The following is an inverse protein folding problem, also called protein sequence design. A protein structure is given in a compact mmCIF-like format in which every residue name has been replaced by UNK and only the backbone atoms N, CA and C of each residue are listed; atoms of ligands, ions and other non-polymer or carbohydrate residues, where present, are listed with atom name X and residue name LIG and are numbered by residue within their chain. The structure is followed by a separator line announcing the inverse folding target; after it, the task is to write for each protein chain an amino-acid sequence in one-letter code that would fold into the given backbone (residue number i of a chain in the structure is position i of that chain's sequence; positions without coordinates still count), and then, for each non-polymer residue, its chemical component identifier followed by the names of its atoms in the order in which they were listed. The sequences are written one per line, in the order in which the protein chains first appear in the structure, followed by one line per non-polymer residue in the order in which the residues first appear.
data_IF_770666697254
#
_entry.id   IF_770666697254
#
_cell.length_a   1.000
_cell.length_b   1.000
_cell.length_c   1.000
_cell.angle_alpha   90.00
_cell.angle_beta   90.00
_cell.angle_gamma   90.00
#
_symmetry.space_group_name_H-M   'P 1'
#
loop_
_entity.id
_entity.type
_entity.pdbx_description
1 polymer ?
#
# COMPACT_ATOMS: atom_id res chain seq x y z
N UNK A 1 -2.58 43.86 -11.50
CA UNK A 1 -1.38 42.56 -11.65
C UNK A 1 -2.21 42.13 -10.24
N UNK A 2 -2.77 40.63 -10.40
CA UNK A 2 -3.25 39.69 -9.47
C UNK A 2 -2.61 38.90 -9.11
N UNK A 3 -2.17 38.62 -7.65
CA UNK A 3 -0.96 37.45 -7.69
C UNK A 3 -1.99 36.68 -7.21
N UNK A 4 -1.50 35.58 -8.29
CA UNK A 4 -2.47 34.28 -8.47
C UNK A 4 -1.70 33.53 -7.04
N UNK A 5 -2.77 33.47 -6.39
CA UNK A 5 -2.21 32.46 -4.99
C UNK A 5 -1.67 31.24 -5.60
N UNK A 6 -0.17 30.95 -5.52
CA UNK A 6 0.40 29.84 -5.17
C UNK A 6 0.07 29.02 -4.84
N UNK A 7 -0.81 27.99 -5.42
CA UNK A 7 -1.49 26.68 -4.59
C UNK A 7 -0.09 26.24 -3.90
N UNK A 8 -0.31 25.65 -2.96
CA UNK A 8 1.08 24.92 -2.56
C UNK A 8 1.57 23.71 -3.40
N UNK A 9 3.01 23.46 -3.62
CA UNK A 9 3.68 22.48 -4.65
C UNK A 9 3.85 21.45 -3.96
N UNK A 10 2.85 20.49 -4.25
CA UNK A 10 2.29 19.13 -4.01
C UNK A 10 3.99 18.02 -4.03
N UNK A 11 4.71 18.50 -5.17
CA UNK A 11 5.85 17.68 -5.07
C UNK A 11 6.79 18.17 -3.95
N UNK A 12 7.31 19.45 -4.15
CA UNK A 12 8.12 19.59 -3.49
C UNK A 12 7.48 18.92 -1.45
N UNK A 13 6.41 19.11 -1.20
CA UNK A 13 6.15 18.37 -0.21
C UNK A 13 6.32 16.98 -0.02
N UNK A 14 6.19 16.59 -0.78
CA UNK A 14 6.41 14.73 -1.01
C UNK A 14 8.05 14.77 -0.70
N UNK A 15 8.45 15.49 -1.72
CA UNK A 15 10.16 15.74 -1.50
C UNK A 15 10.54 15.81 0.02
N UNK A 16 9.59 16.81 0.54
CA UNK A 16 9.87 17.21 1.89
C UNK A 16 9.71 15.90 2.99
N UNK A 17 8.90 15.23 2.39
CA UNK A 17 8.50 14.12 3.58
C UNK A 17 9.19 12.80 3.40
N UNK A 18 9.35 12.65 2.02
CA UNK A 18 10.73 12.06 1.56
C UNK A 18 12.08 12.39 2.63
N UNK A 19 12.34 13.69 2.38
CA UNK A 19 13.59 13.77 3.17
C UNK A 19 13.26 13.96 4.82
N UNK A 20 12.22 14.09 5.44
CA UNK A 20 11.73 13.78 6.72
C UNK A 20 12.24 12.17 7.01
N UNK A 21 11.90 11.10 6.34
CA UNK A 21 11.90 9.86 6.07
C UNK A 21 13.18 9.20 6.42
N UNK A 22 14.11 10.11 5.46
CA UNK A 22 15.75 9.93 5.35
C UNK A 22 16.02 9.90 6.44
N UNK A 23 15.55 11.43 6.96
CA UNK A 23 16.82 12.07 8.46
C UNK A 23 16.50 11.58 9.58
N UNK A 24 15.22 10.59 9.60
CA UNK A 24 15.10 10.13 11.13
C UNK A 24 13.72 10.57 11.87
N UNK A 25 13.17 11.73 11.00
CA UNK A 25 12.00 12.32 11.09
C UNK A 25 10.87 11.92 10.99
N UNK A 26 10.67 10.68 11.62
CA UNK A 26 9.62 9.63 11.50
C UNK A 26 7.85 10.46 11.69
N UNK A 27 7.62 11.10 12.37
CA UNK A 27 6.43 11.21 12.83
C UNK A 27 6.11 12.44 12.10
N UNK A 28 7.07 13.15 11.50
CA UNK A 28 7.02 14.80 10.89
C UNK A 28 7.05 13.88 9.27
N UNK A 29 7.33 12.81 8.92
CA UNK A 29 7.05 12.23 7.80
C UNK A 29 5.94 11.68 7.29
N UNK A 30 5.18 11.22 8.13
CA UNK A 30 3.52 10.65 8.23
C UNK A 30 2.79 12.10 8.43
N UNK A 31 2.96 13.04 9.16
CA UNK A 31 2.07 14.11 9.20
C UNK A 31 1.92 14.31 7.91
N UNK A 32 3.26 15.22 7.41
CA UNK A 32 3.62 15.61 5.94
C UNK A 32 2.96 14.72 4.86
N UNK A 33 3.00 13.59 5.24
CA UNK A 33 1.81 12.25 3.88
C UNK A 33 0.97 12.46 3.96
N UNK A 34 0.62 12.40 5.19
CA UNK A 34 -1.05 12.25 5.47
C UNK A 34 -1.57 13.94 5.09
N UNK A 35 -0.89 14.84 5.01
CA UNK A 35 -1.31 16.64 5.21
C UNK A 35 -1.35 16.34 3.35
N UNK A 36 -0.32 16.53 2.85
CA UNK A 36 -0.05 16.08 1.17
C UNK A 36 -1.21 15.51 0.62
N UNK A 37 -1.40 14.19 1.17
CA UNK A 37 -2.50 13.50 0.65
C UNK A 37 -4.01 13.94 0.48
N UNK A 38 -3.78 14.61 1.75
CA UNK A 38 -5.93 15.44 1.65
C UNK A 38 -5.41 16.44 0.71
N UNK A 39 -4.60 17.15 0.27
CA UNK A 39 -4.53 17.97 -1.07
C UNK A 39 -4.76 17.31 -2.22
N UNK A 40 -3.94 16.21 -2.42
CA UNK A 40 -3.75 15.55 -3.47
C UNK A 40 -5.69 15.15 -3.79
N UNK A 41 -6.21 14.78 -2.69
CA UNK A 41 -7.32 14.24 -2.99
C UNK A 41 -8.84 15.55 -3.52
N UNK A 42 -8.43 17.08 -3.01
CA UNK A 42 -8.84 18.44 -2.83
C UNK A 42 -8.75 18.61 -4.72
N UNK A 43 -7.25 18.28 -4.56
CA UNK A 43 -7.22 19.00 -6.26
C UNK A 43 -7.84 18.26 -7.15
N UNK A 44 -7.62 16.70 -7.01
CA UNK A 44 -7.98 15.59 -7.74
C UNK A 44 -9.89 16.11 -8.06
N UNK A 45 -10.36 16.55 -7.03
CA UNK A 45 -11.66 16.82 -7.26
C UNK A 45 -11.99 17.91 -7.99
N UNK A 46 -11.03 18.99 -7.99
CA UNK A 46 -11.38 20.72 -8.15
C UNK A 46 -10.46 20.74 -9.69
N UNK A 47 -9.84 20.10 -10.16
CA UNK A 47 -9.28 20.07 -11.52
C UNK A 47 -8.91 18.89 -12.36
N UNK A 48 -9.14 19.13 -13.48
CA UNK A 48 -8.96 18.00 -14.69
C UNK A 48 -7.48 17.66 -15.04
N UNK A 49 -6.56 17.18 -13.32
CA UNK A 49 -5.42 16.86 -13.18
C UNK A 49 -4.41 15.52 -14.09
N UNK A 50 -3.49 15.64 -14.52
CA UNK A 50 -3.26 14.23 -15.19
C UNK A 50 -3.06 13.06 -14.02
N UNK A 51 -4.00 12.18 -14.70
CA UNK A 51 -4.32 10.76 -13.45
C UNK A 51 -3.07 10.07 -13.34
N UNK A 52 -2.11 9.95 -14.65
CA UNK A 52 -0.99 9.59 -14.28
C UNK A 52 0.01 10.35 -13.08
N UNK A 53 -0.09 11.61 -12.90
CA UNK A 53 0.71 12.41 -12.02
C UNK A 53 0.34 12.04 -10.52
N UNK A 54 -1.08 12.23 -10.46
CA UNK A 54 -1.92 11.68 -9.29
C UNK A 54 -1.64 10.47 -8.77
N UNK A 55 -1.52 9.57 -9.53
CA UNK A 55 -1.22 8.52 -9.21
C UNK A 55 0.20 7.99 -8.46
N UNK A 56 1.46 8.78 -9.53
CA UNK A 56 2.38 8.55 -9.32
C UNK A 56 2.94 9.43 -7.80
N UNK A 57 2.18 10.49 -7.40
CA UNK A 57 2.03 11.29 -6.09
C UNK A 57 1.36 10.13 -4.79
N UNK A 58 0.28 9.53 -5.12
CA UNK A 58 0.10 8.81 -4.26
C UNK A 58 0.89 7.39 -4.16
N UNK A 59 1.57 6.77 -4.91
CA UNK A 59 2.51 5.51 -5.11
C UNK A 59 3.80 6.27 -3.93
N UNK A 60 4.10 7.59 -4.04
CA UNK A 60 4.76 8.05 -3.32
C UNK A 60 4.55 8.48 -2.03
N UNK A 61 3.57 8.79 -1.63
CA UNK A 61 3.22 9.28 -0.54
C UNK A 61 2.99 8.13 0.29
N UNK A 62 1.99 6.95 0.23
CA UNK A 62 1.51 5.70 0.32
C UNK A 62 3.53 4.82 0.70
N UNK A 63 4.27 5.12 -0.08
CA UNK A 63 5.82 4.65 0.38
C UNK A 63 6.27 5.22 1.30
N UNK A 64 6.46 6.67 1.37
CA UNK A 64 6.66 7.20 2.67
C UNK A 64 6.31 6.88 3.81
N UNK A 65 4.95 6.52 3.63
CA UNK A 65 3.78 5.97 4.72
C UNK A 65 4.12 5.01 5.33
N UNK A 66 4.01 3.57 5.08
CA UNK A 66 4.75 2.60 5.08
C UNK A 66 6.01 2.68 5.97
N UNK A 67 7.05 3.34 4.89
CA UNK A 67 7.96 3.10 5.43
C UNK A 67 8.50 3.59 7.34
N UNK A 68 7.89 5.13 6.82
CA UNK A 68 8.19 6.21 8.38
C UNK A 68 7.14 5.23 9.55
N UNK A 69 5.71 4.68 9.21
CA UNK A 69 5.28 3.39 10.36
C UNK A 69 6.26 2.55 10.74
N UNK A 70 6.47 1.60 10.27
CA UNK A 70 7.52 0.64 10.02
C UNK A 70 8.67 1.10 10.99
N UNK A 71 9.35 2.01 10.63
CA UNK A 71 10.68 2.68 11.14
C UNK A 71 10.39 2.96 12.55
N UNK A 72 9.06 3.41 13.32
CA UNK A 72 8.19 3.35 14.10
C UNK A 72 7.94 2.54 15.43
N UNK A 73 7.67 1.36 14.36
CA UNK A 73 7.70 -0.52 15.06
C UNK A 73 5.79 0.14 14.99
N UNK A 74 5.10 0.73 14.54
CA UNK A 74 3.84 0.88 15.06
C UNK A 74 3.13 0.25 13.64
N UNK A 75 3.34 -0.95 13.45
CA UNK A 75 2.91 -1.46 12.22
C UNK A 75 1.72 -2.08 12.28
N UNK A 76 1.28 -2.12 13.39
CA UNK A 76 -0.73 -2.45 13.80
C UNK A 76 -1.32 -1.12 13.33
N UNK A 77 -0.56 0.44 12.64
CA UNK A 77 -1.68 1.12 12.28
C UNK A 77 -1.19 1.25 11.11
N UNK A 78 -0.88 0.70 10.12
CA UNK A 78 -0.20 0.62 9.40
C UNK A 78 -1.56 0.72 7.90
N UNK A 79 -2.46 -0.25 8.00
CA UNK A 79 -3.57 -0.37 6.97
C UNK A 79 -4.71 0.57 7.66
N UNK A 80 -4.45 1.44 8.92
CA UNK A 80 -5.55 2.28 9.19
C UNK A 80 -4.82 3.47 8.63
N UNK A 81 -3.81 3.23 8.51
CA UNK A 81 -3.14 4.73 7.85
C UNK A 81 -3.64 5.29 6.39
N UNK A 82 -2.82 3.52 5.69
CA UNK A 82 -3.30 3.52 4.65
C UNK A 82 -4.92 3.43 4.14
N UNK A 83 -5.91 3.03 4.97
CA UNK A 83 -7.07 3.80 4.49
C UNK A 83 -7.15 4.97 4.36
N UNK A 84 -6.76 5.84 5.40
CA UNK A 84 -7.00 7.00 5.00
C UNK A 84 -6.66 7.96 4.14
N UNK A 85 -5.50 7.56 3.56
CA UNK A 85 -4.96 7.91 2.34
C UNK A 85 -5.92 7.69 1.30
N UNK A 86 -6.25 6.08 0.92
CA UNK A 86 -6.84 5.72 -0.30
C UNK A 86 -8.20 5.32 -0.02
N UNK A 87 -9.08 5.86 0.99
CA UNK A 87 -10.52 5.70 1.28
C UNK A 87 -10.59 4.04 1.76
N UNK A 88 -10.44 3.27 1.16
CA UNK A 88 -10.76 1.52 0.87
C UNK A 88 -8.97 0.94 1.19
N UNK A 89 -9.04 -0.27 1.51
CA UNK A 89 -8.04 -1.21 1.98
C UNK A 89 -7.71 -1.71 0.03
N UNK A 90 -9.09 -1.71 -0.03
CA UNK A 90 -9.22 -2.32 -1.92
C UNK A 90 -8.65 -1.72 -3.06
N UNK A 91 -8.60 -0.40 -2.61
CA UNK A 91 -8.10 1.27 -3.63
C UNK A 91 -6.22 1.41 -3.05
N UNK A 92 -6.04 0.36 -2.16
CA UNK A 92 -4.26 0.56 -2.15
C UNK A 92 -3.87 0.12 -3.05
N UNK A 93 -3.12 0.81 -3.85
CA UNK A 93 -1.97 0.46 -5.03
C UNK A 93 -0.99 -1.42 -4.54
N UNK A 94 -1.08 -1.81 -5.05
CA UNK A 94 -0.36 -3.27 -5.31
C UNK A 94 0.90 -3.33 -4.22
N UNK A 95 1.83 -2.57 -4.59
CA UNK A 95 3.18 -2.21 -4.50
C UNK A 95 3.34 -1.71 -2.74
N UNK A 96 2.13 -1.16 -2.71
CA UNK A 96 1.52 -0.35 -1.35
C UNK A 96 1.34 -1.29 -0.27
N UNK A 97 0.49 -2.38 -1.18
CA UNK A 97 -0.82 -3.53 -0.44
C UNK A 97 0.46 -4.44 0.25
N UNK A 98 1.50 -5.24 -0.71
CA UNK A 98 1.96 -6.26 -0.73
C UNK A 98 3.45 -5.31 0.43
N UNK A 99 3.97 -4.42 0.47
CA UNK A 99 4.96 -4.27 1.34
C UNK A 99 4.18 -3.89 2.58
N UNK A 100 3.32 -3.36 2.98
CA UNK A 100 2.66 -2.88 4.13
C UNK A 100 2.85 -4.20 4.99
N UNK A 101 2.14 -5.87 4.14
CA UNK A 101 1.77 -6.76 4.56
C UNK A 101 2.68 -7.25 5.13
N UNK A 102 3.65 -7.29 3.97
CA UNK A 102 5.05 -7.71 4.83
C UNK A 102 5.98 -7.52 6.00
N UNK A 103 5.82 -5.90 6.02
CA UNK A 103 6.21 -5.52 7.22
C UNK A 103 5.14 -5.96 8.31
N UNK A 104 4.06 -6.03 8.71
CA UNK A 104 3.54 -6.32 9.11
C UNK A 104 3.43 -7.74 9.79
N UNK A 105 3.38 -8.85 8.77
CA UNK A 105 4.13 -9.75 8.92
C UNK A 105 5.72 -10.22 9.55
N UNK A 106 6.50 -8.95 8.79
CA UNK A 106 7.55 -9.35 9.67
C UNK A 106 8.07 -8.90 11.48
N UNK A 107 7.26 -8.23 11.87
CA UNK A 107 7.04 -7.66 13.07
C UNK A 107 5.67 -8.49 13.89
N UNK A 108 5.51 -10.04 13.61
CA UNK A 108 5.15 -11.01 14.05
C UNK A 108 3.03 -10.57 14.07
N UNK A 109 2.72 -9.38 13.54
CA UNK A 109 1.08 -8.90 13.64
C UNK A 109 0.57 -9.78 12.58
N UNK A 110 0.98 -10.64 12.37
CA UNK A 110 0.18 -11.48 10.81
C UNK A 110 -1.36 -11.76 11.30
N UNK A 111 -1.58 -12.12 12.47
CA UNK A 111 -3.12 -12.12 12.88
C UNK A 111 -4.61 -11.19 12.11
N UNK A 112 -3.55 -10.18 12.60
CA UNK A 112 -4.36 -8.71 11.88
C UNK A 112 -4.44 -8.21 10.19
N UNK A 113 -3.90 -8.95 9.79
CA UNK A 113 -3.44 -8.96 7.99
C UNK A 113 -4.86 -10.08 7.63
N UNK A 114 -5.10 -11.04 8.08
CA UNK A 114 -6.38 -11.78 7.57
C UNK A 114 -7.84 -11.55 7.10
N UNK A 115 -8.38 -10.20 7.99
CA UNK A 115 -9.33 -9.46 7.56
C UNK A 115 -9.13 -8.48 6.07
N UNK A 116 -7.58 -7.62 6.27
CA UNK A 116 -7.01 -7.06 5.25
C UNK A 116 -7.28 -7.54 4.24
N UNK A 117 -6.74 -8.79 4.14
CA UNK A 117 -6.41 -9.31 2.84
C UNK A 117 -7.72 -9.96 2.40
N UNK A 118 -9.01 -10.26 3.13
CA UNK A 118 -10.18 -10.73 2.69
C UNK A 118 -10.91 -9.77 2.36
N UNK A 119 -10.72 -8.43 2.75
CA UNK A 119 -11.65 -7.02 2.19
C UNK A 119 -10.76 -6.52 1.27
N UNK A 120 -9.10 -7.16 0.95
CA UNK A 120 -8.75 -6.59 -0.23
C UNK A 120 -9.30 -7.56 -1.46
N UNK A 121 -9.10 -8.62 -1.50
CA UNK A 121 -9.34 -9.61 -2.67
C UNK A 121 -11.00 -9.60 -2.94
N UNK A 122 -11.35 -9.68 -1.81
CA UNK A 122 -13.32 -9.72 -2.02
C UNK A 122 -13.76 -8.79 -3.31
N UNK A 123 -13.17 -7.15 -3.35
CA UNK A 123 -13.46 -5.90 -3.80
C UNK A 123 -13.00 -6.09 -5.28
N UNK A 124 -12.14 -7.10 -5.81
CA UNK A 124 -11.81 -7.09 -7.33
C UNK A 124 -12.20 -8.67 -7.76
N UNK A 125 -13.02 -8.07 -9.04
CA UNK A 125 -13.48 -8.60 -10.06
C UNK A 125 -13.03 -9.19 -10.99
N UNK A 126 -13.22 -10.05 -11.43
CA UNK A 126 -12.56 -10.51 -13.31
C UNK A 126 -13.45 -10.32 -13.88
N UNK A 127 -13.05 -9.73 -14.63
CA UNK A 127 -13.65 -9.20 -16.07
C UNK A 127 -13.23 -9.90 -17.23
N UNK A 128 -14.50 -10.12 -18.32
CA UNK A 128 -13.97 -10.46 -19.61
C UNK A 128 -13.12 -10.68 -20.46
N UNK A 129 -12.85 -9.02 -20.19
CA UNK A 129 -11.26 -8.38 -20.52
C UNK A 129 -9.67 -9.39 -20.32
N UNK A 130 -10.09 -10.52 -19.22
CA UNK A 130 -9.36 -11.10 -18.72
C UNK A 130 -8.35 -10.45 -17.51
N UNK A 131 -8.97 -9.19 -17.08
CA UNK A 131 -8.24 -8.25 -15.58
C UNK A 131 -9.24 -8.51 -14.74
N UNK A 132 -8.75 -7.85 -13.47
CA UNK A 132 -9.67 -8.11 -12.39
C UNK A 132 -9.22 -6.44 -12.38
N UNK A 133 -10.62 -5.72 -12.07
CA UNK A 133 -11.32 -4.79 -11.70
C UNK A 133 -12.01 -4.48 -10.39
N UNK A 134 -11.57 -3.25 -10.02
CA UNK A 134 -11.76 -3.21 -8.34
C UNK A 134 -13.47 -2.36 -8.27
N UNK A 135 -14.11 -3.41 -7.77
CA UNK A 135 -15.98 -3.38 -7.61
C UNK A 135 -16.13 -2.53 -6.70
N UNK A 136 -16.23 -0.82 -6.88
CA UNK A 136 -16.24 0.10 -5.94
C UNK A 136 -17.91 -0.14 -6.28
N UNK A 137 -18.50 -0.68 -5.10
CA UNK A 137 -19.97 -0.45 -4.98
C UNK A 137 -20.24 0.92 -4.59
N UNK A 138 -20.53 1.66 -5.10
CA UNK A 138 -21.38 3.28 -5.34
C UNK A 138 -21.81 3.20 -3.54
N UNK A 139 -20.72 3.35 -2.74
CA UNK A 139 -20.81 3.93 -1.26
C UNK A 139 -21.19 5.18 -1.20
N UNK A 140 -22.07 5.82 -1.96
CA UNK A 140 -22.67 7.27 -2.05
C UNK A 140 -22.51 7.70 -0.54
N UNK A 141 -21.37 8.77 -0.57
CA UNK A 141 -20.63 9.94 0.64
C UNK A 141 -19.39 9.74 0.26
N UNK A 142 -18.58 8.97 -0.08
CA UNK A 142 -16.99 10.14 -0.52
C UNK A 142 -16.46 11.05 -1.84
N UNK A 143 -16.67 11.71 -1.98
CA UNK A 143 -15.92 12.79 -3.13
C UNK A 143 -14.86 12.43 -3.66
N UNK A 144 -14.34 10.77 -3.55
CA UNK A 144 -13.39 10.48 -4.15
C UNK A 144 -13.22 10.36 -5.54
N UNK A 145 -12.50 10.58 -5.89
CA UNK A 145 -11.50 9.87 -7.53
C UNK A 145 -11.53 8.85 -7.22
N UNK A 146 -12.80 8.45 -7.77
CA UNK A 146 -13.22 6.95 -8.85
C UNK A 146 -11.93 6.68 -9.62
N UNK A 147 -10.80 6.21 -9.23
CA UNK A 147 -10.12 5.71 -9.95
C UNK A 147 -10.04 4.02 -10.48
N UNK A 148 -11.05 4.32 -11.54
CA UNK A 148 -10.76 2.62 -12.03
C UNK A 148 -9.74 1.80 -12.23
N UNK A 149 -9.10 1.35 -10.74
CA UNK A 149 -8.01 0.65 -10.81
C UNK A 149 -8.24 -0.85 -11.16
N UNK A 150 -6.95 -1.57 -12.51
CA UNK A 150 -7.30 -2.52 -13.16
C UNK A 150 -5.74 -3.18 -12.52
N UNK A 151 -6.02 -4.47 -12.47
CA UNK A 151 -5.10 -5.59 -11.88
C UNK A 151 -4.92 -6.21 -12.79
N UNK A 152 -3.65 -7.15 -13.23
CA UNK A 152 -3.34 -8.12 -14.32
C UNK A 152 -3.76 -9.49 -13.23
N UNK A 153 -4.21 -10.46 -14.11
CA UNK A 153 -4.12 -11.89 -12.96
C UNK A 153 -3.31 -12.21 -12.54
N UNK A 154 -1.72 -12.52 -12.53
CA UNK A 154 -0.94 -12.23 -12.21
C UNK A 154 -0.98 -11.91 -11.14
N UNK A 155 -1.24 -10.31 -10.75
CA UNK A 155 -0.76 -9.27 -9.68
C UNK A 155 -1.67 -9.86 -8.89
N UNK A 156 -3.01 -10.25 -9.03
CA UNK A 156 -4.05 -10.81 -8.27
C UNK A 156 -3.67 -12.13 -7.42
N UNK A 157 -3.08 -12.43 -7.79
CA UNK A 157 -2.55 -14.15 -8.10
C UNK A 157 -1.55 -13.97 -6.70
N UNK A 158 -0.31 -12.81 -7.04
CA UNK A 158 0.36 -12.27 -5.92
C UNK A 158 0.10 -11.93 -4.92
N UNK A 159 -1.20 -11.48 -4.46
CA UNK A 159 -2.25 -11.08 -3.34
C UNK A 159 -1.96 -12.23 -2.63
N UNK A 160 -2.88 -13.40 -3.54
CA UNK A 160 -3.68 -14.31 -3.14
C UNK A 160 -2.75 -15.52 -2.31
N UNK A 161 -1.49 -15.39 -3.14
CA UNK A 161 -0.59 -16.22 -2.65
C UNK A 161 0.37 -15.73 -1.37
N UNK A 162 0.11 -14.31 -1.10
CA UNK A 162 0.88 -14.15 -0.01
C UNK A 162 -0.01 -14.09 0.89
N UNK A 163 -1.37 -13.84 0.59
CA UNK A 163 -2.72 -14.30 1.73
C UNK A 163 -2.19 -15.63 2.29
N UNK A 164 -2.09 -16.32 1.23
CA UNK A 164 -2.32 -17.93 1.76
C UNK A 164 -0.52 -18.30 2.86
N UNK A 165 0.35 -17.94 2.68
CA UNK A 165 1.46 -17.71 3.30
C UNK A 165 1.42 -16.92 4.93
N UNK A 166 0.39 -15.60 4.81
CA UNK A 166 -0.22 -15.35 6.14
C UNK A 166 -1.17 -16.10 6.84
N UNK A 167 -1.82 -16.40 6.46
CA UNK A 167 -2.64 -17.90 7.34
C UNK A 167 -1.96 -19.10 7.82
N UNK A 168 -0.96 -19.95 6.78
CA UNK A 168 -0.17 -20.62 6.43
C UNK A 168 1.06 -20.06 8.02
N UNK A 169 1.38 -19.05 8.52
CA UNK A 169 2.19 -18.81 9.47
C UNK A 169 1.16 -18.21 10.84
N UNK A 170 0.64 -17.43 10.63
CA UNK A 170 -0.55 -17.99 11.21
C UNK A 170 -0.93 -19.14 12.28
N UNK A 171 -1.30 -20.12 11.10
CA UNK A 171 -1.52 -21.42 11.81
C UNK A 171 -0.79 -22.06 12.25
N UNK A 172 0.60 -21.99 11.77
CA UNK A 172 1.59 -23.23 12.26
C UNK A 172 2.53 -22.40 13.28
N UNK A 173 2.17 -20.80 14.09
CA UNK A 173 3.24 -20.83 14.74
C UNK A 173 4.39 -20.88 14.58
N UNK A 174 5.05 -20.97 13.07
CA UNK A 174 6.53 -21.36 12.94
C UNK A 174 6.44 -20.66 11.77
N UNK A 175 6.76 -19.59 10.89
CA UNK A 175 7.21 -18.63 9.64
C UNK A 175 8.06 -19.38 8.99
N UNK A 176 9.36 -20.02 9.52
CA UNK A 176 10.21 -20.78 8.89
C UNK A 176 9.79 -21.74 7.87
N UNK A 177 8.86 -22.59 8.97
CA UNK A 177 8.10 -23.77 7.91
C UNK A 177 6.77 -23.70 7.25
N UNK A 178 6.26 -22.31 7.11
CA UNK A 178 5.78 -21.63 5.83
C UNK A 178 5.99 -21.03 4.48
N UNK A 179 7.40 -20.53 4.54
CA UNK A 179 8.20 -20.40 3.78
C UNK A 179 9.11 -21.53 3.35
N UNK A 180 9.16 -22.01 3.80
CA UNK A 180 9.76 -23.57 3.21
C UNK A 180 9.16 -24.45 2.39
N UNK A 181 7.22 -24.33 2.62
CA UNK A 181 6.59 -25.24 1.77
C UNK A 181 6.50 -23.91 0.85
N UNK A 182 6.79 -23.02 0.47
CA UNK A 182 6.16 -22.30 -0.74
C UNK A 182 7.55 -21.90 -1.60
N UNK A 183 8.84 -22.39 -0.92
CA UNK A 183 10.01 -22.38 -1.24
C UNK A 183 10.56 -23.88 -2.27
N UNK A 184 9.72 -24.82 -2.03
CA UNK A 184 9.43 -26.15 -2.94
C UNK A 184 8.33 -25.90 -3.55
N UNK A 185 7.33 -25.46 -3.87
CA UNK A 185 6.62 -25.04 -4.81
C UNK A 185 7.77 -24.15 -6.03
N UNK A 186 7.76 -24.73 -7.32
CA UNK A 186 8.57 -24.07 -8.08
C UNK A 186 7.99 -22.34 -8.63
N UNK A 187 8.39 -21.78 -7.81
CA UNK A 187 7.98 -20.07 -8.06
C UNK A 187 9.34 -19.56 -8.82
N UNK A 188 8.72 -19.13 -9.96
CA UNK A 188 9.59 -18.61 -10.79
C UNK A 188 10.69 -17.43 -9.93
N UNK A 189 12.10 -17.80 -10.58
CA UNK A 189 13.60 -17.18 -9.92
C UNK A 189 13.18 -15.67 -9.62
N UNK A 190 12.13 -14.89 -10.75
CA UNK A 190 12.27 -13.66 -10.43
C UNK A 190 11.31 -12.85 -8.85
N UNK A 191 10.88 -14.18 -8.19
CA UNK A 191 10.32 -13.60 -6.99
C UNK A 191 11.35 -13.85 -5.46
N UNK A 192 12.98 -14.23 -5.97
CA UNK A 192 13.85 -14.68 -4.89
C UNK A 192 14.79 -13.46 -4.38
N UNK A 193 14.14 -11.55 -5.13
CA UNK A 193 14.64 -10.50 -4.48
C UNK A 193 13.86 -10.29 -3.40
N UNK A 194 12.64 -11.07 -2.73
CA UNK A 194 12.17 -10.55 -1.33
C UNK A 194 12.88 -11.25 -0.15
N UNK A 195 13.38 -12.48 -0.58
CA UNK A 195 14.06 -13.57 0.03
C UNK A 195 15.72 -12.57 1.10
N UNK A 196 15.97 -11.60 0.38
CA UNK A 196 17.01 -11.02 1.01
C UNK A 196 16.58 -9.98 2.33
N UNK A 197 15.83 -9.74 2.23
CA UNK A 197 15.08 -8.58 3.22
C UNK A 197 14.80 -9.32 4.66
N UNK A 198 14.38 -10.19 4.27
CA UNK A 198 13.98 -11.41 5.74
C UNK A 198 14.83 -11.93 6.20
N UNK A 199 16.08 -12.00 5.78
CA UNK A 199 17.34 -12.26 5.51
C UNK A 199 18.22 -11.37 7.05
N UNK A 200 18.35 -10.09 6.93
CA UNK A 200 18.82 -9.05 7.00
C UNK A 200 19.01 -8.09 8.71
N UNK A 201 18.20 -9.07 9.42
CA UNK A 201 17.73 -8.73 10.98
C UNK A 201 18.19 -9.20 12.19
N UNK A 202 19.05 -10.88 11.13
CA UNK A 202 19.78 -11.34 12.26
C UNK A 202 21.20 -11.18 11.73
N UNK A 203 21.91 -9.82 12.04
CA UNK A 203 23.13 -9.97 13.01
C UNK A 203 23.18 -8.81 14.28
#
# INVERSE_FOLDING_TARGET
MGTSAQGPDLWKQIDDAEHYLVSGLFERAISTTLSVSDQIHSTAVENSCDHDELLEMLELVGMVLVQAIKELKRTSEMFVQLKTVYGSVASIPLKIFITGAMMQMAEGSGSDLRPIFEEYLSKWRYTDDQVYVLNEVKNSSSNGVVVTSVMEPEQYFEVAELYTITLLSVVSRETEIAISWTGKAELTEQHRQVHFMLHCNDK
#
